data_IF_232826193630
#
_entry.id   IF_232826193630
#
_cell.length_a   1.000
_cell.length_b   1.000
_cell.length_c   1.000
_cell.angle_alpha   90.00
_cell.angle_beta   90.00
_cell.angle_gamma   90.00
#
_symmetry.space_group_name_H-M   'P 1'
#
loop_
_entity.id
_entity.type
_entity.pdbx_description
1 polymer ?
#
# COMPACT_ATOMS: atom_id res chain seq x y z
N UNK A 1 8.03 30.03 -17.68
CA UNK A 1 8.07 28.36 -17.47
C UNK A 1 7.18 27.77 -16.76
N UNK A 2 6.49 27.03 -17.05
CA UNK A 2 5.44 25.90 -16.46
C UNK A 2 6.36 24.77 -16.79
N UNK A 3 5.81 23.72 -15.63
CA UNK A 3 6.74 22.81 -15.39
C UNK A 3 5.62 21.99 -15.07
N UNK A 4 5.07 20.81 -15.44
CA UNK A 4 4.14 19.98 -15.26
C UNK A 4 4.40 19.07 -14.41
N UNK A 5 4.16 19.31 -13.19
CA UNK A 5 4.34 18.49 -12.16
C UNK A 5 3.28 17.03 -12.26
N UNK A 6 3.39 15.82 -12.97
CA UNK A 6 2.99 14.26 -13.31
C UNK A 6 2.45 13.78 -11.77
N UNK A 7 1.31 14.13 -12.05
CA UNK A 7 0.81 13.28 -10.96
C UNK A 7 0.50 11.73 -11.11
N UNK A 8 1.52 11.06 -10.06
CA UNK A 8 1.41 9.67 -9.70
C UNK A 8 0.35 9.80 -9.14
N UNK A 9 -0.73 9.14 -9.80
CA UNK A 9 -1.82 8.34 -8.84
C UNK A 9 -1.36 7.05 -8.06
N UNK A 10 -0.96 7.08 -7.04
CA UNK A 10 -0.39 5.60 -6.24
C UNK A 10 -1.61 5.40 -5.32
N UNK A 11 -2.72 4.69 -5.84
CA UNK A 11 -3.33 4.19 -5.27
C UNK A 11 -2.85 2.91 -4.25
N UNK A 12 -2.93 3.33 -2.87
CA UNK A 12 -3.16 2.45 -1.98
C UNK A 12 -4.59 2.59 -1.57
N UNK A 13 -5.13 1.55 -1.80
CA UNK A 13 -6.76 0.90 -1.47
C UNK A 13 -6.61 0.22 -0.10
N UNK A 14 -6.27 0.72 1.11
CA UNK A 14 -6.34 0.37 2.37
C UNK A 14 -7.05 1.11 3.64
N UNK A 15 -7.57 1.71 3.14
CA UNK A 15 -8.35 2.35 4.23
C UNK A 15 -10.55 2.04 4.19
N UNK A 16 -10.30 0.84 4.84
CA UNK A 16 -11.24 0.28 5.58
C UNK A 16 -11.61 1.93 6.79
N UNK A 17 -12.99 2.63 6.79
CA UNK A 17 -13.07 3.46 7.31
C UNK A 17 -14.32 2.35 8.46
N UNK A 18 -13.47 2.35 10.03
CA UNK A 18 -14.27 2.06 10.58
C UNK A 18 -15.22 3.25 11.06
N UNK A 19 -16.79 2.89 11.03
CA UNK A 19 -17.84 3.85 10.79
C UNK A 19 -17.83 3.92 12.85
N UNK A 20 -17.40 5.00 12.57
CA UNK A 20 -18.16 5.10 14.29
C UNK A 20 -19.18 5.71 14.46
N UNK A 21 -20.09 4.82 14.96
CA UNK A 21 -21.72 4.85 15.14
C UNK A 21 -21.91 6.39 15.66
N UNK A 22 -22.49 7.24 14.68
CA UNK A 22 -22.80 8.61 15.01
C UNK A 22 -23.80 8.28 16.15
N UNK A 23 -23.65 8.87 17.62
CA UNK A 23 -24.76 9.04 18.88
C UNK A 23 -25.80 9.78 18.07
N UNK A 24 -26.65 9.63 17.50
CA UNK A 24 -28.24 10.60 17.35
C UNK A 24 -28.13 10.94 18.41
N UNK A 25 -28.08 12.65 18.31
CA UNK A 25 -28.22 13.93 19.53
C UNK A 25 -30.10 13.30 19.87
N UNK A 26 -30.44 12.97 20.99
CA UNK A 26 -31.62 13.04 21.10
C UNK A 26 -32.87 14.26 21.01
N UNK A 27 -33.84 13.62 20.34
CA UNK A 27 -34.74 14.47 20.49
C UNK A 27 -35.28 14.01 21.82
N UNK A 28 -35.23 15.88 22.44
CA UNK A 28 -36.06 15.82 23.59
C UNK A 28 -37.22 15.38 24.19
N UNK A 29 -37.32 14.62 25.08
CA UNK A 29 -38.70 13.79 25.18
C UNK A 29 -39.60 15.19 25.72
N UNK A 30 -41.01 15.37 25.40
CA UNK A 30 -41.95 16.34 26.03
C UNK A 30 -41.95 15.48 27.16
N UNK A 31 -42.23 16.61 27.79
CA UNK A 31 -42.49 16.18 29.56
C UNK A 31 -44.10 15.69 29.77
N UNK A 32 -44.74 15.85 28.72
CA UNK A 32 -46.30 15.48 29.18
C UNK A 32 -46.71 13.95 28.70
N UNK A 33 -45.71 13.21 28.42
CA UNK A 33 -46.10 11.71 27.77
C UNK A 33 -45.76 10.96 28.89
N UNK A 34 -46.95 9.98 29.39
CA UNK A 34 -46.39 8.63 30.63
C UNK A 34 -45.76 8.02 29.65
N UNK A 35 -44.48 7.64 29.85
CA UNK A 35 -43.40 6.83 29.74
C UNK A 35 -44.24 5.66 29.15
N UNK A 36 -44.47 4.44 28.28
CA UNK A 36 -45.14 3.36 28.08
C UNK A 36 -43.98 2.44 28.23
N UNK A 37 -43.88 1.46 29.00
CA UNK A 37 -43.57 0.43 29.03
C UNK A 37 -42.44 -0.02 28.48
N UNK A 38 -41.53 -0.26 28.00
CA UNK A 38 -40.28 -0.77 27.24
C UNK A 38 -41.23 -1.64 25.93
N UNK A 39 -41.55 -2.64 26.91
CA UNK A 39 -42.49 -3.97 26.21
C UNK A 39 -43.52 -3.00 25.11
N UNK A 40 -44.30 -2.19 25.43
CA UNK A 40 -45.54 -1.55 24.77
C UNK A 40 -44.91 -0.78 23.86
N UNK A 41 -43.52 -0.01 23.92
CA UNK A 41 -42.48 0.32 22.82
C UNK A 41 -41.95 -0.42 21.34
N UNK A 42 -41.95 -1.71 22.01
CA UNK A 42 -41.47 -2.61 20.88
C UNK A 42 -42.70 -3.50 20.44
N UNK A 43 -43.62 -3.36 21.18
CA UNK A 43 -44.79 -3.97 20.38
C UNK A 43 -45.20 -3.16 19.63
N UNK A 44 -45.61 -2.00 19.43
CA UNK A 44 -45.71 -1.20 18.56
C UNK A 44 -44.58 -1.41 17.06
N UNK A 45 -45.13 -2.25 15.89
CA UNK A 45 -44.46 -2.41 14.69
C UNK A 45 -43.96 -1.18 13.87
N UNK A 46 -43.04 -1.49 13.74
CA UNK A 46 -42.35 0.47 13.07
C UNK A 46 -43.19 0.61 11.18
N UNK A 47 -43.16 1.72 11.45
CA UNK A 47 -44.01 2.17 10.03
C UNK A 47 -43.75 1.55 8.91
N UNK A 48 -42.22 1.41 9.01
CA UNK A 48 -41.68 0.59 7.33
C UNK A 48 -42.10 -0.82 7.32
N UNK A 49 -42.33 -1.56 8.60
CA UNK A 49 -42.48 -2.74 8.86
C UNK A 49 -44.10 -3.08 7.96
N UNK A 50 -45.23 -2.18 9.06
CA UNK A 50 -46.48 -2.18 8.68
C UNK A 50 -46.40 -2.13 6.78
N UNK A 51 -46.03 -1.05 5.93
CA UNK A 51 -45.61 -0.66 5.17
C UNK A 51 -45.60 -1.84 4.23
N UNK A 52 -44.80 -2.56 4.45
CA UNK A 52 -44.05 -3.67 4.01
C UNK A 52 -44.88 -5.15 4.24
N UNK A 53 -45.89 -4.90 5.17
CA UNK A 53 -46.67 -5.97 5.05
C UNK A 53 -47.82 -6.27 4.68
N UNK A 54 -48.05 -4.92 4.39
CA UNK A 54 -49.05 -3.84 3.44
C UNK A 54 -49.06 -4.08 2.30
N UNK A 55 -47.72 -4.46 1.78
CA UNK A 55 -47.10 -4.54 0.61
C UNK A 55 -47.39 -5.78 -0.16
N UNK A 56 -46.77 -6.87 1.23
CA UNK A 56 -46.83 -8.37 0.88
C UNK A 56 -48.12 -9.45 1.07
N UNK A 57 -48.37 -8.34 1.72
CA UNK A 57 -49.92 -9.44 2.29
C UNK A 57 -51.34 -8.99 2.32
N UNK A 58 -51.46 -7.24 1.41
CA UNK A 58 -52.32 -6.98 1.73
C UNK A 58 -53.91 -7.64 0.95
N UNK A 59 -53.33 -8.75 0.46
CA UNK A 59 -54.33 -9.73 -0.40
C UNK A 59 -55.55 -10.41 0.80
N UNK A 60 -54.74 -10.43 1.39
CA UNK A 60 -55.55 -11.13 2.64
C UNK A 60 -56.78 -10.65 3.15
N UNK A 61 -56.63 -9.29 3.33
CA UNK A 61 -57.45 -8.13 4.10
C UNK A 61 -59.08 -7.78 3.13
N UNK A 62 -59.71 -7.40 3.31
CA UNK A 62 -61.19 -7.19 2.66
C UNK A 62 -60.77 -5.98 1.91
N UNK A 63 -60.97 -5.50 0.92
CA UNK A 63 -61.06 -4.47 -0.32
C UNK A 63 -61.02 -2.59 0.55
N UNK A 64 -62.24 -2.72 1.19
CA UNK A 64 -62.46 -1.98 2.01
C UNK A 64 -61.33 -1.25 2.99
N UNK A 65 -60.75 -2.59 4.02
CA UNK A 65 -59.67 -2.04 4.19
C UNK A 65 -58.24 -1.64 3.78
N UNK A 66 -57.91 -2.46 3.04
CA UNK A 66 -57.21 -2.15 2.11
C UNK A 66 -57.35 -0.80 1.85
N UNK A 67 -57.99 -0.32 1.13
CA UNK A 67 -58.13 1.64 0.92
C UNK A 67 -58.18 2.52 1.87
N UNK A 68 -59.04 1.83 3.36
CA UNK A 68 -58.34 2.88 4.05
C UNK A 68 -56.71 2.93 5.08
N UNK A 69 -56.52 1.88 4.67
CA UNK A 69 -55.19 1.92 5.61
C UNK A 69 -54.21 2.34 4.24
N UNK A 70 -54.67 2.32 3.09
CA UNK A 70 -53.69 3.09 1.41
C UNK A 70 -54.13 4.39 2.02
N UNK A 71 -55.05 5.05 2.05
CA UNK A 71 -55.09 6.67 1.94
C UNK A 71 -54.79 6.93 3.46
N UNK A 72 -54.66 6.34 4.77
CA UNK A 72 -53.82 6.86 5.96
C UNK A 72 -52.71 6.69 5.27
N UNK A 73 -51.82 5.64 4.75
CA UNK A 73 -50.34 5.60 4.45
C UNK A 73 -50.11 6.98 3.52
N UNK A 74 -51.05 7.25 2.52
CA UNK A 74 -50.80 8.25 1.80
C UNK A 74 -50.89 9.55 2.44
N UNK A 75 -51.59 9.73 3.60
CA UNK A 75 -51.76 11.30 4.34
C UNK A 75 -50.74 11.71 5.23
N UNK A 76 -50.23 9.92 5.44
CA UNK A 76 -48.83 10.23 6.46
C UNK A 76 -47.42 10.40 6.13
N UNK A 77 -47.78 10.01 4.44
CA UNK A 77 -46.30 9.93 3.96
C UNK A 77 -46.38 10.94 2.62
N UNK A 78 -47.62 11.52 2.38
CA UNK A 78 -47.69 13.16 1.58
C UNK A 78 -47.54 14.38 2.25
N UNK A 79 -46.20 14.66 2.56
CA UNK A 79 -45.72 15.66 2.09
C UNK A 79 -45.97 16.78 1.60
N UNK A 80 -46.08 17.89 2.29
CA UNK A 80 -46.92 18.88 1.09
C UNK A 80 -45.72 19.62 -0.15
N UNK A 81 -45.79 20.32 -0.39
CA UNK A 81 -44.90 20.18 -1.75
C UNK A 81 -43.75 21.19 -0.96
N UNK A 82 -43.96 22.29 -0.19
CA UNK A 82 -43.20 22.65 0.59
C UNK A 82 -42.50 22.21 1.18
N UNK A 83 -43.19 21.20 2.02
CA UNK A 83 -41.96 20.52 3.02
C UNK A 83 -40.76 19.34 1.99
N UNK A 84 -41.65 19.00 1.05
CA UNK A 84 -40.77 17.94 0.33
C UNK A 84 -39.84 18.86 -0.59
N UNK A 85 -39.43 20.01 -0.57
CA UNK A 85 -38.82 21.08 -1.51
C UNK A 85 -37.61 21.29 -0.14
N UNK A 86 -38.19 21.61 1.05
CA UNK A 86 -37.34 21.89 2.72
C UNK A 86 -36.40 20.37 2.74
N UNK A 87 -37.38 19.42 2.52
CA UNK A 87 -36.20 18.19 2.70
C UNK A 87 -35.37 17.79 1.53
N UNK A 88 -35.21 17.97 0.03
CA UNK A 88 -34.61 18.19 -0.52
C UNK A 88 -33.48 18.91 -0.47
N UNK A 89 -33.65 20.13 -0.28
CA UNK A 89 -32.96 21.30 0.42
C UNK A 89 -31.49 21.05 1.28
N UNK A 90 -32.43 20.18 2.07
CA UNK A 90 -31.49 19.69 3.41
C UNK A 90 -30.75 18.69 3.16
N UNK A 91 -31.19 17.99 2.46
CA UNK A 91 -30.19 16.65 2.07
C UNK A 91 -29.29 17.47 0.77
N UNK A 92 -29.29 18.12 0.47
CA UNK A 92 -27.99 18.97 -0.67
C UNK A 92 -27.18 19.54 -0.06
N UNK A 93 -27.44 20.20 1.29
CA UNK A 93 -26.86 20.74 2.06
C UNK A 93 -25.53 20.03 2.88
N UNK A 94 -26.49 18.95 3.13
CA UNK A 94 -25.74 18.06 3.63
C UNK A 94 -24.69 16.87 2.96
N UNK A 95 -25.01 16.65 2.30
CA UNK A 95 -24.42 16.47 0.94
C UNK A 95 -22.96 17.12 0.54
N UNK A 96 -23.35 18.23 0.25
CA UNK A 96 -22.34 19.64 0.25
C UNK A 96 -21.31 19.54 1.17
N UNK A 97 -22.21 19.52 2.64
CA UNK A 97 -21.45 19.52 3.67
C UNK A 97 -20.31 18.74 3.81
N UNK A 98 -20.73 17.07 3.51
CA UNK A 98 -20.10 16.08 3.23
C UNK A 98 -18.84 15.85 2.65
N UNK A 99 -19.15 16.43 1.52
CA UNK A 99 -18.16 16.69 0.47
C UNK A 99 -17.38 17.34 0.90
N UNK A 100 -17.13 19.12 1.20
CA UNK A 100 -16.11 19.92 2.12
C UNK A 100 -15.68 19.33 3.13
N UNK A 101 -16.04 18.23 3.94
CA UNK A 101 -15.20 17.56 5.04
C UNK A 101 -14.22 16.87 4.26
N UNK A 102 -15.10 15.99 2.87
CA UNK A 102 -13.66 15.24 2.51
C UNK A 102 -12.81 15.55 1.94
N UNK A 103 -12.91 16.88 1.06
CA UNK A 103 -12.02 18.14 0.52
C UNK A 103 -10.82 18.75 1.73
N UNK A 104 -11.01 18.94 2.24
CA UNK A 104 -10.72 19.31 3.65
C UNK A 104 -9.78 18.45 4.71
N UNK A 105 -9.81 17.53 4.80
CA UNK A 105 -9.46 16.11 4.80
C UNK A 105 -8.08 15.70 3.99
N UNK A 106 -8.79 15.49 2.94
CA UNK A 106 -7.81 15.08 1.75
C UNK A 106 -6.69 16.41 1.62
N UNK A 107 -6.51 17.49 1.39
CA UNK A 107 -5.85 18.64 1.50
C UNK A 107 -4.46 18.39 2.97
N UNK A 108 -5.30 18.28 3.97
CA UNK A 108 -4.75 18.53 4.85
C UNK A 108 -3.67 16.76 5.06
N UNK A 109 -3.81 15.57 4.87
CA UNK A 109 -3.36 14.48 4.76
C UNK A 109 -2.50 14.79 3.50
N UNK A 110 -2.36 15.54 2.48
CA UNK A 110 -1.36 15.72 1.23
C UNK A 110 -0.40 16.92 2.35
N UNK A 111 -0.76 18.05 2.97
CA UNK A 111 -0.09 19.17 3.42
C UNK A 111 0.91 18.17 4.68
N UNK A 112 0.42 16.92 5.32
CA UNK A 112 1.34 16.19 5.79
C UNK A 112 2.09 15.71 5.87
N UNK A 113 1.69 15.09 4.43
CA UNK A 113 2.48 13.58 3.56
C UNK A 113 3.88 14.98 2.94
N UNK A 114 3.53 16.08 2.53
CA UNK A 114 4.38 16.83 1.98
C UNK A 114 5.25 17.03 3.43
N UNK A 115 5.24 17.68 4.56
CA UNK A 115 6.06 18.15 5.42
C UNK A 115 6.76 17.04 6.17
N UNK A 116 6.11 15.87 6.32
CA UNK A 116 7.17 14.35 6.46
C UNK A 116 7.86 14.16 5.61
N UNK A 117 8.06 14.05 4.37
CA UNK A 117 8.97 14.20 2.67
C UNK A 117 9.84 15.09 2.98
N UNK A 118 9.62 16.39 3.13
CA UNK A 118 10.77 17.35 3.42
C UNK A 118 11.74 17.14 4.92
N UNK A 119 11.04 16.70 6.03
CA UNK A 119 12.12 16.41 7.12
C UNK A 119 12.83 15.36 6.86
N UNK A 120 12.22 14.09 6.16
CA UNK A 120 12.77 12.95 5.74
C UNK A 120 14.21 13.67 4.77
N UNK A 121 13.98 14.28 3.78
CA UNK A 121 14.96 14.87 2.75
C UNK A 121 15.96 15.41 3.73
N UNK A 122 15.34 16.61 4.92
CA UNK A 122 16.71 17.34 5.24
C UNK A 122 17.51 16.60 6.53
N UNK A 123 17.07 15.91 7.07
CA UNK A 123 17.48 14.18 7.90
C UNK A 123 18.66 13.74 7.02
N UNK A 124 17.94 13.26 5.65
CA UNK A 124 19.12 12.46 4.97
C UNK A 124 20.07 13.27 4.40
N UNK A 125 19.58 14.72 3.67
CA UNK A 125 21.09 15.55 3.42
C UNK A 125 21.89 15.73 4.60
N UNK A 126 21.53 15.49 5.77
CA UNK A 126 22.13 16.43 7.03
C UNK A 126 23.33 14.73 7.35
N UNK A 127 22.94 13.69 7.23
CA UNK A 127 23.43 12.65 7.55
C UNK A 127 24.51 12.17 6.35
N UNK A 128 24.09 12.87 4.92
CA UNK A 128 24.92 12.49 3.99
C UNK A 128 25.66 13.74 3.98
N UNK A 129 25.86 15.11 4.30
CA UNK A 129 26.65 16.03 4.51
C UNK A 129 27.87 15.51 6.12
N UNK A 130 27.48 15.19 6.78
CA UNK A 130 27.80 14.43 8.08
C UNK A 130 28.81 13.28 7.56
N UNK A 131 28.88 12.77 7.03
CA UNK A 131 29.11 11.38 6.44
C UNK A 131 30.23 12.10 5.68
N UNK A 132 29.69 12.74 4.29
CA UNK A 132 30.86 13.50 3.33
C UNK A 132 32.19 14.57 3.86
N UNK A 133 31.57 15.31 4.88
CA UNK A 133 32.40 15.76 6.02
C UNK A 133 33.51 14.63 6.30
N UNK A 134 32.86 14.11 7.70
CA UNK A 134 33.73 12.96 8.40
C UNK A 134 34.76 12.09 7.35
N UNK A 135 34.21 11.91 5.92
CA UNK A 135 35.12 11.19 4.79
C UNK A 135 36.13 12.29 4.19
N UNK A 136 35.99 13.42 4.13
CA UNK A 136 36.97 13.84 3.48
C UNK A 136 37.88 14.62 4.51
N UNK A 137 37.38 14.56 5.83
CA UNK A 137 38.61 14.92 6.95
C UNK A 137 39.28 13.69 7.16
N UNK A 138 38.85 12.30 6.94
CA UNK A 138 39.55 11.49 6.95
C UNK A 138 40.13 10.89 5.70
N UNK A 139 39.71 11.19 4.65
CA UNK A 139 40.61 11.47 3.38
C UNK A 139 41.89 12.15 3.27
N UNK A 140 41.89 12.96 4.49
CA UNK A 140 42.83 13.95 4.77
C UNK A 140 43.92 13.66 5.14
N UNK A 141 43.57 12.84 6.44
CA UNK A 141 44.18 12.32 7.54
C UNK A 141 44.85 11.11 6.85
N UNK A 142 44.21 10.48 6.20
CA UNK A 142 45.03 9.30 5.72
C UNK A 142 45.23 8.94 4.40
N UNK A 143 46.78 9.68 3.89
CA UNK A 143 46.73 9.19 2.90
C UNK A 143 46.63 7.99 1.99
N UNK A 144 46.32 7.77 0.78
CA UNK A 144 46.02 6.73 0.27
C UNK A 144 46.92 6.25 0.02
N UNK A 145 47.48 4.89 0.08
CA UNK A 145 48.57 4.24 -1.10
C UNK A 145 48.29 4.55 -2.50
N UNK A 146 49.72 4.88 -3.07
CA UNK A 146 49.61 4.76 -4.53
C UNK A 146 48.11 3.64 -4.87
N UNK A 147 47.04 4.26 -5.76
CA UNK A 147 46.37 3.44 -6.37
C UNK A 147 47.26 2.54 -7.69
N UNK A 148 47.28 1.25 -7.46
CA UNK A 148 48.08 -0.02 -7.96
C UNK A 148 47.15 -1.03 -9.30
N UNK A 149 46.09 -0.58 -8.87
CA UNK A 149 45.30 -1.28 -10.23
C UNK A 149 44.90 -0.18 -10.78
N UNK A 150 45.18 -0.90 -12.16
CA UNK A 150 44.60 -0.06 -13.37
C UNK A 150 43.62 0.25 -13.48
N UNK A 151 42.24 -0.70 -13.00
CA UNK A 151 41.19 -0.72 -12.82
C UNK A 151 40.93 0.77 -12.13
N UNK A 152 41.04 0.38 -10.54
CA UNK A 152 41.17 1.83 -9.81
C UNK A 152 41.35 3.30 -10.35
N UNK A 153 42.54 3.21 -11.00
CA UNK A 153 43.23 4.19 -11.13
C UNK A 153 42.35 5.18 -12.53
N UNK A 154 41.40 3.85 -13.25
CA UNK A 154 40.65 4.32 -14.29
C UNK A 154 39.30 4.85 -13.41
N UNK A 155 38.86 4.07 -12.66
CA UNK A 155 37.42 4.76 -11.98
C UNK A 155 37.82 6.28 -11.32
N UNK A 156 38.77 6.15 -10.73
CA UNK A 156 39.33 7.15 -10.38
C UNK A 156 39.26 8.49 -11.56
N UNK A 157 39.98 8.14 -12.60
CA UNK A 157 39.91 9.30 -13.23
C UNK A 157 38.79 9.43 -14.01
N UNK A 158 38.14 8.62 -13.75
CA UNK A 158 36.44 9.03 -14.30
C UNK A 158 35.78 10.18 -13.30
N UNK A 159 36.03 9.53 -11.97
CA UNK A 159 35.22 10.41 -10.82
C UNK A 159 36.18 11.93 -11.10
N UNK A 160 37.25 12.21 -11.24
CA UNK A 160 38.23 13.20 -11.17
C UNK A 160 37.47 14.03 -11.88
N UNK A 161 37.36 13.48 -13.23
CA UNK A 161 36.64 14.32 -14.44
C UNK A 161 35.17 14.79 -13.96
N UNK A 162 34.23 13.85 -13.48
CA UNK A 162 33.38 14.63 -12.93
C UNK A 162 33.17 15.54 -11.91
N UNK A 163 34.21 15.32 -10.88
CA UNK A 163 34.20 16.62 -9.83
C UNK A 163 34.82 18.23 -10.51
N UNK A 164 35.86 17.50 -11.87
CA UNK A 164 36.16 18.54 -12.21
C UNK A 164 35.19 19.47 -13.13
N UNK A 165 34.48 18.40 -13.97
CA UNK A 165 33.47 19.25 -14.70
C UNK A 165 32.18 20.26 -13.87
N UNK A 166 31.82 19.59 -12.43
CA UNK A 166 31.46 20.11 -11.60
C UNK A 166 31.56 21.20 -11.13
N UNK A 167 32.55 21.87 -10.75
CA UNK A 167 33.88 22.99 -10.50
C UNK A 167 34.04 23.43 -11.08
N UNK A 168 33.67 23.27 -12.79
CA UNK A 168 34.07 24.08 -14.03
C UNK A 168 35.95 24.44 -13.28
N UNK A 169 36.37 23.34 -13.17
CA UNK A 169 38.35 23.47 -13.23
C UNK A 169 39.03 22.27 -14.40
N UNK A 170 39.92 22.70 -14.35
CA UNK A 170 40.87 21.70 -15.37
C UNK A 170 41.41 20.45 -14.53
N UNK A 171 40.88 19.22 -15.12
CA UNK A 171 41.29 18.70 -14.74
C UNK A 171 43.31 18.20 -14.30
N UNK A 172 43.16 17.94 -13.35
CA UNK A 172 45.34 18.41 -12.72
C UNK A 172 45.95 16.80 -13.01
N UNK A 173 46.59 17.18 -13.49
CA UNK A 173 47.76 16.02 -13.77
C UNK A 173 48.13 15.61 -12.62
N UNK A 174 48.39 13.63 -12.42
CA UNK A 174 48.63 13.22 -11.05
C UNK A 174 50.05 13.41 -10.45
N UNK A 175 51.59 14.14 -12.02
CA UNK A 175 52.60 13.72 -11.60
C UNK A 175 52.82 15.34 -10.93
N UNK A 176 52.43 16.57 -11.69
CA UNK A 176 52.47 17.95 -11.08
C UNK A 176 51.09 18.47 -11.22
N UNK A 177 50.59 18.44 -9.63
CA UNK A 177 49.41 18.67 -9.15
C UNK A 177 49.88 19.72 -8.20
N UNK A 178 48.97 20.95 -8.28
CA UNK A 178 48.66 21.98 -7.31
C UNK A 178 48.66 21.76 -5.69
N UNK A 179 48.25 22.27 -4.94
CA UNK A 179 47.65 21.83 -3.65
C UNK A 179 46.50 21.37 -3.92
N UNK A 180 45.84 22.08 -4.20
CA UNK A 180 44.43 22.00 -4.71
C UNK A 180 43.76 20.48 -5.72
N UNK A 181 44.82 20.47 -6.29
CA UNK A 181 44.73 19.40 -7.62
C UNK A 181 44.95 18.04 -6.94
N UNK A 182 46.14 18.09 -5.98
CA UNK A 182 46.36 17.00 -4.98
C UNK A 182 45.63 16.54 -4.68
N UNK A 183 44.52 17.47 -3.79
CA UNK A 183 43.39 17.24 -2.84
C UNK A 183 42.49 16.41 -3.77
N UNK A 184 41.91 16.93 -5.05
CA UNK A 184 40.85 16.81 -5.80
C UNK A 184 41.60 14.94 -5.72
N UNK A 185 42.52 15.04 -6.42
CA UNK A 185 42.92 13.43 -6.79
C UNK A 185 42.71 12.44 -5.75
N UNK A 186 43.55 12.67 -4.73
CA UNK A 186 42.92 12.25 -3.08
C UNK A 186 41.65 11.68 -3.19
N UNK A 187 40.48 12.95 -2.98
CA UNK A 187 39.39 12.59 -2.91
C UNK A 187 38.60 11.16 -4.40
N UNK A 188 39.47 11.44 -5.15
CA UNK A 188 38.90 10.37 -6.49
C UNK A 188 39.41 9.37 -6.21
N UNK A 189 40.48 9.38 -5.60
CA UNK A 189 41.12 7.97 -5.29
C UNK A 189 40.05 7.18 -4.17
N UNK A 190 40.25 8.07 -3.24
CA UNK A 190 39.12 7.70 -1.68
C UNK A 190 38.16 7.13 -2.68
N UNK A 191 37.36 7.40 -3.18
CA UNK A 191 35.85 7.46 -3.60
C UNK A 191 35.90 6.07 -4.60
N UNK A 192 37.10 6.07 -4.94
CA UNK A 192 37.23 5.19 -6.29
C UNK A 192 37.16 3.79 -5.23
N UNK A 193 37.81 3.68 -3.93
CA UNK A 193 37.66 2.30 -3.33
C UNK A 193 36.48 2.23 -2.66
N UNK A 194 35.99 2.99 -1.95
CA UNK A 194 34.82 3.08 -1.56
C UNK A 194 33.83 2.30 -2.36
N UNK A 195 33.44 3.01 -3.65
CA UNK A 195 32.89 2.39 -4.67
C UNK A 195 33.21 0.99 -5.18
N UNK A 196 34.39 0.58 -5.37
CA UNK A 196 35.12 -0.73 -5.43
C UNK A 196 34.31 -2.17 -4.09
N UNK A 197 34.99 -1.35 -3.05
CA UNK A 197 34.37 -2.33 -2.04
C UNK A 197 32.80 -2.52 -1.78
N UNK A 198 31.89 -1.43 -1.57
CA UNK A 198 30.56 -1.32 -1.74
C UNK A 198 30.03 -2.30 -2.79
N UNK A 199 30.58 -2.61 -3.90
CA UNK A 199 30.48 -3.26 -5.28
C UNK A 199 30.53 -4.33 -5.13
N UNK A 200 32.21 -4.98 -4.31
CA UNK A 200 32.26 -5.68 -4.41
C UNK A 200 31.42 -6.95 -3.05
N UNK A 201 31.11 -5.59 -2.23
CA UNK A 201 30.35 -6.37 -1.15
C UNK A 201 28.90 -6.58 -1.37
N UNK A 202 28.20 -6.15 -2.72
CA UNK A 202 26.89 -6.10 -3.01
C UNK A 202 26.92 -7.50 -3.89
N UNK A 203 28.15 -7.76 -4.56
CA UNK A 203 28.47 -8.78 -5.58
C UNK A 203 28.63 -9.97 -4.45
N UNK A 204 29.34 -9.35 -3.22
CA UNK A 204 29.63 -10.79 -2.46
C UNK A 204 28.48 -11.38 -1.82
N UNK A 205 26.91 -10.59 -1.57
CA UNK A 205 25.93 -10.81 -0.88
C UNK A 205 25.16 -11.57 -2.33
N UNK A 206 24.99 -10.89 -3.60
CA UNK A 206 23.98 -11.83 -4.54
C UNK A 206 24.94 -13.51 -4.79
N UNK A 207 25.98 -13.34 -4.62
CA UNK A 207 26.71 -14.92 -4.80
C UNK A 207 26.10 -15.56 -3.91
N UNK A 208 26.45 -15.27 -2.79
CA UNK A 208 25.68 -16.01 -1.32
C UNK A 208 23.87 -16.33 -1.69
N UNK A 209 23.28 -15.25 -1.83
CA UNK A 209 21.59 -15.86 -2.26
C UNK A 209 21.68 -16.83 -3.36
N UNK A 210 22.55 -16.43 -4.25
CA UNK A 210 22.14 -17.67 -5.29
C UNK A 210 22.73 -18.87 -5.14
N UNK A 211 23.79 -18.83 -4.40
CA UNK A 211 24.18 -20.30 -3.93
C UNK A 211 23.25 -21.05 -2.88
N UNK A 212 22.57 -19.97 -2.10
CA UNK A 212 21.32 -20.66 -1.27
C UNK A 212 20.06 -21.22 -2.30
N UNK A 213 19.93 -20.35 -3.39
CA UNK A 213 18.74 -20.83 -4.07
C UNK A 213 19.22 -22.36 -4.76
N UNK A 214 20.71 -22.22 -5.48
CA UNK A 214 21.14 -23.66 -6.11
C UNK A 214 21.11 -24.82 -5.23
N UNK A 215 20.90 -24.36 -3.88
CA UNK A 215 21.28 -25.57 -2.76
C UNK A 215 19.92 -26.05 -2.33
N UNK A 216 18.50 -25.03 -2.15
CA UNK A 216 17.28 -25.14 -2.33
C UNK A 216 16.99 -26.46 -4.11
N UNK A 217 17.35 -26.02 -4.75
CA UNK A 217 17.20 -26.25 -6.09
C UNK A 217 17.37 -27.98 -6.06
N UNK A 218 18.64 -28.06 -5.42
CA UNK A 218 19.52 -29.72 -5.44
C UNK A 218 18.45 -30.29 -4.69
N UNK A 219 18.29 -29.87 -3.52
CA UNK A 219 17.17 -30.45 -2.95
C UNK A 219 16.02 -30.59 -3.35
N UNK A 220 15.28 -30.13 -3.71
CA UNK A 220 13.87 -30.26 -4.73
C UNK A 220 14.24 -31.22 -5.44
N UNK A 221 14.95 -31.14 -6.42
CA UNK A 221 14.87 -32.08 -7.27
C UNK A 221 16.08 -33.95 -6.64
N UNK A 222 16.25 -34.07 -6.25
CA UNK A 222 16.73 -34.79 -4.86
C UNK A 222 15.61 -35.61 -3.97
N UNK A 223 14.47 -34.97 -3.63
CA UNK A 223 13.44 -34.93 -3.64
C UNK A 223 12.28 -35.38 -3.96
N UNK A 224 12.09 -35.19 -4.94
CA UNK A 224 11.53 -35.39 -6.21
C UNK A 224 11.97 -36.92 -7.23
N UNK A 225 13.03 -37.15 -7.02
CA UNK A 225 14.01 -38.42 -7.53
C UNK A 225 13.58 -39.34 -6.12
N UNK A 226 13.45 -39.07 -5.30
CA UNK A 226 12.97 -39.98 -4.05
C UNK A 226 11.72 -40.03 -4.05
N UNK A 227 10.77 -39.44 -4.53
CA UNK A 227 9.68 -39.89 -4.52
C UNK A 227 9.49 -40.52 -5.98
N UNK A 228 10.07 -40.21 -7.44
CA UNK A 228 9.61 -41.39 -8.24
C UNK A 228 10.36 -42.52 -7.83
N UNK A 229 10.99 -42.82 -7.21
CA UNK A 229 11.46 -44.51 -6.63
C UNK A 229 10.53 -45.51 -5.56
N UNK A 230 9.89 -44.39 -5.01
CA UNK A 230 8.70 -44.88 -3.80
C UNK A 230 7.34 -45.51 -4.74
N UNK A 231 7.64 -44.92 -6.08
CA UNK A 231 5.83 -45.41 -6.69
C UNK A 231 6.31 -46.51 -7.83
N UNK A 232 7.09 -47.02 -7.85
CA UNK A 232 7.72 -48.21 -8.68
C UNK A 232 7.29 -49.62 -7.80
N UNK A 233 7.92 -49.40 -6.52
CA UNK A 233 7.63 -51.09 -5.75
C UNK A 233 6.14 -51.29 -4.86
N UNK A 234 5.16 -50.48 -5.50
CA UNK A 234 3.85 -51.15 -5.26
C UNK A 234 2.91 -51.70 -6.35
N UNK A 235 3.76 -51.50 -7.64
CA UNK A 235 2.63 -51.86 -8.67
C UNK A 235 2.84 -53.34 -9.31
N UNK A 236 3.44 -53.82 -8.34
CA UNK A 236 3.90 -55.36 -8.92
C UNK A 236 2.82 -56.77 -8.31
N UNK A 237 1.92 -55.77 -7.19
CA UNK A 237 1.02 -57.38 -6.60
C UNK A 237 -0.49 -57.40 -6.91
N UNK A 238 -0.57 -57.36 -7.80
CA UNK A 238 -2.41 -57.01 -8.26
C UNK A 238 -2.94 -57.53 -9.93
N UNK A 239 -2.39 -58.27 -10.01
CA UNK A 239 -3.06 -58.94 -11.70
C UNK A 239 -2.34 -60.18 -11.40
N UNK A 240 -3.40 -60.71 -11.03
CA UNK A 240 -3.85 -62.32 -11.06
C UNK A 240 -5.11 -63.14 -10.29
N UNK A 241 -6.48 -63.07 -10.86
CA UNK A 241 -7.43 -63.43 -10.61
C UNK A 241 -8.83 -63.05 -10.76
N UNK A 242 -8.56 -63.15 -12.69
CA UNK A 242 -10.30 -63.28 -12.82
C UNK A 242 -10.08 -63.50 -14.44
N UNK A 243 -10.45 -64.94 -14.48
CA UNK A 243 -10.65 -65.12 -16.03
C UNK A 243 -11.05 -67.20 -15.89
N UNK A 244 -11.87 -67.14 -15.34
CA UNK A 244 -12.95 -68.96 -15.53
C UNK A 244 -14.28 -68.57 -14.66
N UNK A 245 -14.40 -68.74 -16.59
CA UNK A 245 -16.30 -68.49 -16.56
C UNK A 245 -16.61 -68.89 -18.23
N UNK A 246 -17.08 -70.00 -18.48
CA UNK A 246 -17.85 -70.13 -19.36
C UNK A 246 -17.18 -71.07 -21.13
N UNK A 247 -17.45 -72.24 -20.66
CA UNK A 247 -17.82 -72.96 -22.02
C UNK A 247 -18.05 -74.28 -21.89
N UNK A 248 -19.00 -74.57 -21.88
CA UNK A 248 -20.08 -76.10 -21.78
C UNK A 248 -20.99 -76.18 -21.74
N UNK A 249 -21.66 -76.04 -22.84
CA UNK A 249 -22.95 -76.77 -23.34
C UNK A 249 -22.93 -77.41 -24.56
N UNK A 250 -23.03 -78.49 -24.96
CA UNK A 250 -24.11 -79.20 -25.98
C UNK A 250 -23.80 -80.95 -25.08
#
# INVERSE_FOLDING_TARGET
MAEDDEFNNDLDDDYQPRSRKKKSRSNEPNPNKKCRPRIDQLAIPSRRLILALYQDHGYHLPREKVEKIKILLQELYAMTPEETERYFAHIKKKSADVSRRKDIKFMLKKLVKRKKKEQQHKQAYELLYRLFVSGMEFAVKTPVPPLVSVRLRNLSNIILEQICNLRNVDIPAREDSDQFGSFLIKVADWMAIVIEHLYYGIHLKKNAELQIIENEHKKKKLDEAASEHKTEETKDDNEDNEAELNDEIE
#
